data_IF_731183124347
#
_entry.id   IF_731183124347
#
_cell.length_a   1.000
_cell.length_b   1.000
_cell.length_c   1.000
_cell.angle_alpha   90.00
_cell.angle_beta   90.00
_cell.angle_gamma   90.00
#
_symmetry.space_group_name_H-M   'P 1'
#
loop_
_entity.id
_entity.type
_entity.pdbx_description
1 polymer ?
#
# COMPACT_ATOMS: atom_id res chain seq x y z
N UNK A 1 -16.21 -3.24 4.79
CA UNK A 1 -16.76 -2.24 5.85
C UNK A 1 -16.26 -1.15 5.76
N UNK A 2 -17.25 0.14 6.02
CA UNK A 2 -16.98 0.92 5.78
C UNK A 2 -15.65 2.29 6.31
N UNK A 3 -14.85 3.04 5.55
CA UNK A 3 -13.74 3.37 6.02
C UNK A 3 -14.36 4.08 7.14
N UNK A 4 -13.51 4.42 8.35
CA UNK A 4 -13.59 5.01 9.47
C UNK A 4 -12.88 6.32 9.24
N UNK A 5 -13.34 7.42 8.42
CA UNK A 5 -12.20 8.72 8.23
C UNK A 5 -11.90 9.07 9.41
N UNK A 6 -12.29 9.17 10.50
CA UNK A 6 -12.29 9.92 11.46
C UNK A 6 -11.16 8.94 12.53
N UNK A 7 -11.26 7.25 12.43
CA UNK A 7 -10.18 7.13 12.95
C UNK A 7 -9.20 7.15 12.32
N UNK A 8 -9.07 7.25 10.77
CA UNK A 8 -7.95 7.40 10.20
C UNK A 8 -7.03 8.64 10.35
N UNK A 9 -7.85 9.66 10.15
CA UNK A 9 -7.30 11.14 10.58
C UNK A 9 -6.62 10.87 11.55
N UNK A 10 -7.20 10.62 12.78
CA UNK A 10 -6.64 10.44 14.58
C UNK A 10 -4.96 9.65 14.18
N UNK A 11 -5.35 8.70 13.59
CA UNK A 11 -3.90 7.62 13.85
C UNK A 11 -2.93 8.67 13.17
N UNK A 12 -3.22 8.86 11.88
CA UNK A 12 -2.55 9.90 11.13
C UNK A 12 -1.39 10.75 11.29
N UNK A 13 -2.36 11.76 12.55
CA UNK A 13 -1.71 12.82 13.08
C UNK A 13 -1.32 12.16 14.22
N UNK A 14 -1.50 11.42 14.69
CA UNK A 14 -0.77 10.95 16.23
C UNK A 14 0.87 10.44 15.74
N UNK A 15 0.96 9.41 14.52
CA UNK A 15 2.27 8.88 13.92
C UNK A 15 2.96 10.20 13.59
N UNK A 16 2.10 10.64 12.56
CA UNK A 16 3.07 11.86 12.58
C UNK A 16 3.59 13.23 13.33
N UNK A 17 2.76 13.59 14.21
CA UNK A 17 3.27 14.13 15.03
C UNK A 17 4.37 13.45 16.19
N UNK A 18 4.09 12.07 16.53
CA UNK A 18 5.50 11.75 17.64
C UNK A 18 6.99 11.07 16.28
N UNK A 19 6.92 11.47 15.03
CA UNK A 19 7.65 11.56 14.51
C UNK A 19 8.41 12.80 14.40
N UNK A 20 7.92 13.93 14.24
CA UNK A 20 8.55 14.92 14.01
C UNK A 20 9.02 15.37 15.36
N UNK A 21 8.56 14.97 16.54
CA UNK A 21 9.31 15.27 17.51
C UNK A 21 10.46 14.48 18.04
N UNK A 22 10.75 13.16 17.70
CA UNK A 22 11.46 12.29 17.81
C UNK A 22 12.88 12.44 17.03
N UNK A 23 12.83 12.79 15.54
CA UNK A 23 13.99 13.03 14.89
C UNK A 23 13.47 13.87 14.05
N UNK A 24 14.78 14.73 14.13
CA UNK A 24 15.17 15.34 13.05
C UNK A 24 15.06 14.70 11.75
N UNK A 25 15.87 15.42 10.43
CA UNK A 25 15.45 14.47 9.07
C UNK A 25 16.28 13.34 9.03
N UNK A 26 16.11 12.32 9.47
CA UNK A 26 16.95 11.09 9.75
C UNK A 26 17.00 9.36 9.30
N UNK A 27 16.24 9.05 10.32
CA UNK A 27 16.21 7.50 10.34
C UNK A 27 14.75 7.24 10.55
N UNK A 28 14.15 6.84 9.15
CA UNK A 28 12.75 6.24 9.72
C UNK A 28 12.79 4.63 9.74
N UNK A 29 13.22 3.97 10.66
CA UNK A 29 13.21 2.77 10.78
C UNK A 29 12.09 2.10 9.70
N UNK A 30 10.87 2.35 10.44
CA UNK A 30 9.50 2.04 10.00
C UNK A 30 8.60 3.21 8.86
N UNK A 31 9.05 2.90 7.64
CA UNK A 31 7.67 3.72 7.07
C UNK A 31 6.42 4.06 7.40
N UNK A 32 6.15 5.84 7.31
CA UNK A 32 5.29 6.60 7.91
C UNK A 32 3.33 5.99 6.99
N UNK A 33 3.48 5.36 6.16
CA UNK A 33 2.21 5.02 5.96
C UNK A 33 2.19 3.33 5.79
N UNK A 34 3.18 2.68 6.73
CA UNK A 34 3.03 1.46 6.86
C UNK A 34 2.49 1.77 8.67
N UNK A 35 3.37 2.86 9.17
CA UNK A 35 3.26 2.60 10.68
C UNK A 35 1.83 3.13 11.02
N UNK A 36 0.75 3.96 10.01
CA UNK A 36 -0.51 4.21 9.89
C UNK A 36 -1.41 3.74 9.34
N UNK A 37 -0.74 2.57 9.05
CA UNK A 37 -2.17 1.64 8.39
C UNK A 37 -2.38 0.58 9.27
N UNK A 38 -1.05 0.30 9.81
CA UNK A 38 -1.15 -0.81 10.89
C UNK A 38 -1.38 -0.61 12.29
N UNK A 39 -1.37 0.90 12.41
CA UNK A 39 -2.05 1.60 13.96
C UNK A 39 -3.83 1.77 13.18
N UNK A 40 -4.18 1.94 11.96
CA UNK A 40 -5.33 2.16 11.57
C UNK A 40 -6.64 0.76 11.89
N UNK A 41 -5.93 -0.61 11.44
CA UNK A 41 -6.44 -1.83 11.31
C UNK A 41 -6.32 -2.14 12.65
N UNK A 42 -5.58 -2.09 13.46
CA UNK A 42 -5.28 -2.26 15.07
C UNK A 42 -5.25 -1.27 16.06
N UNK A 43 -5.52 -0.67 16.45
CA UNK A 43 -5.18 0.61 17.19
C UNK A 43 -4.00 0.24 18.60
N UNK A 44 -4.81 -1.15 19.02
CA UNK A 44 -4.18 -1.79 19.84
C UNK A 44 -2.90 -2.20 19.33
N UNK A 45 -1.63 -1.69 19.89
CA UNK A 45 -0.41 -1.90 19.94
C UNK A 45 0.16 -3.54 20.20
N UNK A 46 -0.54 -4.04 21.37
CA UNK A 46 -0.25 -5.24 21.55
C UNK A 46 -0.46 -6.42 20.63
N UNK A 47 -1.52 -6.23 19.88
CA UNK A 47 -1.61 -6.70 18.49
C UNK A 47 -0.31 -6.86 17.38
N UNK A 48 0.13 -5.95 17.23
CA UNK A 48 1.52 -5.85 16.57
C UNK A 48 2.47 -6.35 16.93
N UNK A 49 3.70 -6.79 15.54
CA UNK A 49 4.53 -7.52 15.09
C UNK A 49 4.87 -8.63 16.23
N UNK A 50 3.95 -9.60 16.11
CA UNK A 50 3.37 -10.81 17.13
C UNK A 50 4.19 -11.77 16.13
N UNK A 51 5.10 -12.41 16.71
CA UNK A 51 6.11 -14.04 16.12
C UNK A 51 5.00 -14.92 16.33
N UNK A 52 4.72 -15.10 15.12
CA UNK A 52 4.02 -16.58 14.90
C UNK A 52 4.95 -17.59 13.70
N UNK A 53 5.00 -18.87 14.18
CA UNK A 53 5.79 -19.81 13.92
C UNK A 53 7.77 -18.92 13.52
N UNK A 54 8.29 -19.07 12.47
CA UNK A 54 9.13 -18.66 12.37
C UNK A 54 9.38 -17.02 11.67
N UNK A 55 8.13 -16.31 11.59
CA UNK A 55 8.05 -14.75 11.02
C UNK A 55 7.50 -14.05 12.01
N UNK A 56 7.41 -13.15 11.97
CA UNK A 56 6.91 -12.01 12.53
C UNK A 56 5.85 -11.30 11.55
N UNK A 57 4.35 -11.24 12.06
CA UNK A 57 3.19 -11.02 11.89
C UNK A 57 2.90 -9.45 11.82
N UNK A 58 2.87 -8.67 11.05
CA UNK A 58 2.48 -6.93 11.23
C UNK A 58 1.75 -6.61 12.11
N UNK A 59 0.52 -7.42 11.99
CA UNK A 59 -0.88 -7.54 13.06
C UNK A 59 -1.19 -8.81 13.28
N UNK A 60 -1.48 -9.42 14.37
CA UNK A 60 -2.21 -10.32 14.75
C UNK A 60 -3.12 -10.46 16.12
N UNK A 61 -4.83 -10.77 15.78
CA UNK A 61 -5.60 -10.06 16.38
C UNK A 61 -6.05 -11.16 16.84
N UNK A 62 -5.72 -12.28 17.23
CA UNK A 62 -6.06 -13.45 17.83
C UNK A 62 -6.70 -14.95 16.89
N UNK A 63 -7.18 -14.03 16.11
CA UNK A 63 -8.35 -14.66 15.00
C UNK A 63 -7.59 -14.62 13.58
N UNK A 64 -7.50 -13.30 12.97
CA UNK A 64 -6.26 -13.27 11.78
C UNK A 64 -5.19 -12.51 11.73
N UNK A 65 -4.33 -12.69 10.75
CA UNK A 65 -2.95 -12.13 10.55
C UNK A 65 -3.39 -11.03 9.32
N UNK A 66 -3.18 -9.71 9.79
CA UNK A 66 -3.03 -8.73 9.05
C UNK A 66 -1.51 -8.30 8.29
N UNK A 67 -1.44 -8.25 6.97
CA UNK A 67 0.01 -7.67 6.69
C UNK A 67 -0.34 -6.67 5.86
N UNK A 68 0.66 -5.56 6.18
CA UNK A 68 0.90 -3.95 5.33
C UNK A 68 2.01 -4.42 4.49
N UNK A 69 1.59 -4.44 3.53
CA UNK A 69 2.65 -4.83 2.49
C UNK A 69 2.73 -3.88 0.99
N UNK A 70 3.49 -2.96 0.82
CA UNK A 70 3.53 -1.48 -0.06
C UNK A 70 4.39 -1.93 -1.01
N UNK A 71 5.05 -3.17 -1.12
CA UNK A 71 5.21 -3.35 -2.70
C UNK A 71 6.33 -5.11 -2.29
N UNK A 72 6.90 -5.76 -3.57
CA UNK A 72 7.60 -6.53 -3.27
C UNK A 72 7.01 -8.14 -2.45
N UNK A 73 5.82 -8.37 -3.23
CA UNK A 73 4.65 -9.34 -2.97
C UNK A 73 5.72 -10.82 -2.75
N UNK A 74 6.93 -10.74 -3.71
CA UNK A 74 6.95 -12.04 -3.90
C UNK A 74 7.95 -12.59 -2.65
N UNK A 75 8.09 -11.61 -2.08
CA UNK A 75 8.74 -11.69 -0.25
C UNK A 75 7.92 -12.29 0.80
N UNK A 76 6.65 -12.35 0.54
CA UNK A 76 5.46 -12.63 1.28
C UNK A 76 5.57 -13.99 1.10
N UNK A 77 6.07 -15.12 0.13
CA UNK A 77 5.58 -16.23 -0.60
C UNK A 77 5.76 -16.83 0.89
N UNK A 78 6.78 -16.91 1.58
CA UNK A 78 7.19 -18.18 2.56
C UNK A 78 6.65 -17.30 4.28
N UNK A 79 6.06 -16.56 4.07
CA UNK A 79 4.88 -15.82 4.77
C UNK A 79 3.94 -16.58 4.97
N UNK A 80 2.93 -16.16 3.45
CA UNK A 80 2.03 -17.09 3.11
C UNK A 80 2.24 -18.91 3.11
N UNK A 81 3.01 -19.32 3.19
CA UNK A 81 3.38 -20.78 3.14
C UNK A 81 3.23 -21.08 4.84
N UNK A 82 3.34 -20.10 5.29
CA UNK A 82 3.49 -20.09 6.98
C UNK A 82 2.37 -20.25 7.71
N UNK A 83 1.66 -19.25 6.96
CA UNK A 83 0.14 -18.25 8.12
C UNK A 83 -0.82 -19.36 7.15
N UNK A 84 -0.80 -19.29 6.34
CA UNK A 84 -2.15 -19.22 5.89
C UNK A 84 -2.74 -20.71 5.95
N UNK A 85 -2.40 -22.11 6.05
CA UNK A 85 -2.61 -23.12 7.06
C UNK A 85 -3.40 -22.77 8.49
N UNK A 86 -2.55 -21.80 8.93
CA UNK A 86 -2.88 -21.94 10.38
C UNK A 86 -3.97 -20.17 10.64
N UNK A 87 -3.94 -19.39 10.10
CA UNK A 87 -4.76 -18.59 9.88
C UNK A 87 -5.50 -17.97 8.63
N UNK A 88 -6.16 -17.32 8.67
CA UNK A 88 -6.77 -16.16 7.46
C UNK A 88 -5.96 -15.05 7.27
N UNK A 89 -5.45 -14.62 6.60
CA UNK A 89 -4.40 -13.63 6.27
C UNK A 89 -4.89 -12.43 5.31
N UNK A 90 -5.17 -11.50 5.91
CA UNK A 90 -5.52 -10.03 5.13
C UNK A 90 -4.18 -9.37 5.10
N UNK A 91 -3.80 -9.22 3.13
CA UNK A 91 -2.88 -8.44 3.02
C UNK A 91 -3.44 -6.94 2.74
N UNK A 92 -3.09 -5.93 3.24
CA UNK A 92 -3.62 -4.79 2.91
C UNK A 92 -2.25 -3.85 2.06
N UNK A 93 -2.71 -3.36 1.06
CA UNK A 93 -1.87 -2.87 -0.16
C UNK A 93 -2.18 -1.05 -0.06
N UNK A 94 -1.49 -0.20 0.45
CA UNK A 94 -1.83 1.21 0.57
C UNK A 94 -1.21 1.29 -1.45
N UNK A 95 -1.90 1.74 -2.15
CA UNK A 95 -1.46 2.60 -3.41
C UNK A 95 -1.85 3.87 -3.40
N UNK A 96 -0.70 4.37 -3.60
CA UNK A 96 -0.98 5.86 -3.92
C UNK A 96 -1.70 6.63 -5.27
N UNK A 97 -3.05 7.14 -4.68
CA UNK A 97 -4.01 7.99 -5.49
C UNK A 97 -3.60 9.23 -6.00
N UNK A 98 -3.84 10.30 -5.25
CA UNK A 98 -3.45 11.43 -5.65
C UNK A 98 -1.78 11.55 -4.95
N UNK A 99 -1.14 12.45 -5.53
CA UNK A 99 0.04 12.33 -4.78
C UNK A 99 0.76 13.81 -5.29
N UNK A 100 1.00 14.43 -4.02
CA UNK A 100 2.09 15.73 -4.17
C UNK A 100 3.32 15.38 -3.76
N UNK A 101 4.51 15.63 -4.56
CA UNK A 101 6.11 15.81 -4.46
C UNK A 101 6.40 16.99 -4.00
N UNK A 102 7.56 16.76 -3.08
CA UNK A 102 8.33 17.96 -2.62
C UNK A 102 9.70 17.03 -2.52
N UNK A 103 10.80 17.63 -2.71
CA UNK A 103 12.28 17.35 -2.11
C UNK A 103 13.01 18.31 -1.09
N UNK A 104 13.95 17.50 -1.00
CA UNK A 104 14.03 17.95 0.06
C UNK A 104 16.04 17.66 0.03
N UNK A 105 16.11 19.26 0.35
CA UNK A 105 17.94 19.16 0.36
C UNK A 105 18.50 18.63 1.24
N UNK A 106 19.93 17.87 1.06
CA UNK A 106 20.12 17.06 2.26
C UNK A 106 20.68 17.70 3.52
N UNK A 107 21.83 19.28 2.59
CA UNK A 107 22.77 20.00 2.64
C UNK A 107 21.99 21.06 3.73
N UNK A 108 20.98 21.54 3.41
CA UNK A 108 20.11 22.65 4.11
C UNK A 108 18.92 22.28 5.04
N UNK A 109 18.47 21.04 4.34
CA UNK A 109 17.48 20.36 5.26
C UNK A 109 16.07 21.11 4.56
N UNK A 110 15.96 21.62 3.31
CA UNK A 110 15.06 22.91 3.23
C UNK A 110 14.31 22.43 2.40
N UNK A 111 12.49 22.40 2.14
CA UNK A 111 11.75 21.50 1.19
C UNK A 111 11.39 22.45 0.20
N UNK A 112 11.44 22.02 -0.84
CA UNK A 112 10.93 22.18 -2.16
C UNK A 112 9.21 22.64 -2.14
N UNK A 113 8.44 23.53 -2.81
CA UNK A 113 6.91 23.22 -2.28
C UNK A 113 6.69 22.30 -3.08
N UNK A 114 5.32 22.01 -2.85
CA UNK A 114 4.15 20.60 -3.34
C UNK A 114 4.23 20.82 -4.45
N UNK A 115 4.13 19.78 -5.46
CA UNK A 115 4.01 19.54 -6.52
C UNK A 115 2.75 18.52 -7.06
N UNK A 116 1.65 18.94 -7.33
CA UNK A 116 0.38 17.42 -7.68
C UNK A 116 1.61 16.48 -9.03
N UNK A 117 1.49 15.11 -8.94
CA UNK A 117 1.65 14.40 -9.84
C UNK A 117 0.59 14.24 -10.80
N UNK A 118 1.03 14.30 -12.13
CA UNK A 118 0.53 14.12 -13.19
C UNK A 118 -0.49 12.68 -12.93
N UNK A 119 0.13 11.39 -12.25
CA UNK A 119 -0.42 10.30 -12.50
C UNK A 119 -1.41 10.50 -11.11
N UNK A 120 -2.53 9.77 -11.62
CA UNK A 120 -3.66 9.32 -10.19
C UNK A 120 -3.38 7.93 -10.30
N UNK A 121 -3.38 7.13 -9.18
CA UNK A 121 -3.49 5.63 -9.48
C UNK A 121 -4.90 5.09 -8.77
N UNK A 122 -5.17 3.62 -9.58
CA UNK A 122 -6.29 3.01 -9.32
C UNK A 122 -6.02 1.59 -8.88
N UNK A 123 -6.84 0.74 -8.84
CA UNK A 123 -6.66 -0.66 -7.88
C UNK A 123 -6.13 -1.18 -8.59
N UNK A 124 -6.02 -1.37 -10.01
CA UNK A 124 -5.75 -2.01 -11.01
C UNK A 124 -4.05 -2.13 -11.05
N UNK A 125 -3.35 -1.29 -10.16
CA UNK A 125 -1.98 -1.35 -10.28
C UNK A 125 -1.67 -2.02 -9.27
N UNK A 126 -2.51 -3.09 -8.30
CA UNK A 126 -1.95 -4.13 -7.74
C UNK A 126 -1.75 -5.58 -8.11
N UNK A 127 -2.52 -5.21 -9.51
CA UNK A 127 -2.14 -6.51 -10.24
C UNK A 127 -0.24 -7.20 -10.43
N UNK A 128 0.52 -5.99 -10.79
CA UNK A 128 1.78 -6.25 -11.02
C UNK A 128 2.17 -7.18 -9.62
N UNK A 129 1.97 -6.59 -8.15
CA UNK A 129 2.58 -7.02 -7.16
C UNK A 129 1.65 -8.75 -6.81
N UNK A 130 0.39 -8.45 -7.30
CA UNK A 130 -0.97 -9.68 -6.81
C UNK A 130 -0.33 -10.88 -7.36
N UNK A 131 0.20 -10.53 -9.44
CA UNK A 131 0.80 -11.98 -10.20
C UNK A 131 2.34 -12.39 -9.24
N UNK A 132 2.76 -11.52 -8.65
CA UNK A 132 3.87 -12.23 -7.97
C UNK A 132 3.31 -13.47 -7.05
N UNK A 133 1.73 -13.79 -6.48
CA UNK A 133 1.79 -14.36 -5.43
C UNK A 133 0.32 -15.03 -6.18
N UNK A 134 0.59 -15.36 -7.38
CA UNK A 134 -0.53 -15.66 -7.83
C UNK A 134 -1.25 -17.44 -7.56
N UNK A 135 0.18 -18.22 -6.93
CA UNK A 135 -0.54 -19.41 -7.27
C UNK A 135 -1.54 -19.36 -5.38
N UNK A 136 -1.39 -18.29 -4.74
CA UNK A 136 -2.27 -17.95 -3.35
C UNK A 136 -3.61 -17.68 -3.64
N UNK A 137 -3.74 -16.36 -4.54
CA UNK A 137 -4.73 -15.68 -4.84
C UNK A 137 -6.48 -16.58 -4.70
N UNK A 138 -6.56 -17.69 -5.11
CA UNK A 138 -7.30 -19.13 -4.99
C UNK A 138 -7.88 -19.94 -3.70
N UNK A 139 -6.45 -19.42 -2.92
CA UNK A 139 -6.68 -19.68 -1.03
C UNK A 139 -7.67 -19.02 -0.22
N UNK A 140 -9.06 -19.70 -0.05
CA UNK A 140 -9.78 -19.11 0.87
C UNK A 140 -9.65 -18.54 1.96
N UNK A 141 -8.55 -18.58 2.39
CA UNK A 141 -7.92 -18.17 3.58
C UNK A 141 -7.10 -16.71 3.35
N UNK A 142 -7.26 -16.67 2.10
CA UNK A 142 -6.34 -15.09 1.46
C UNK A 142 -7.18 -13.69 1.16
N UNK A 143 -7.33 -12.97 1.99
CA UNK A 143 -8.04 -11.79 1.88
C UNK A 143 -7.04 -10.72 1.45
N UNK A 144 -7.59 -9.89 0.78
CA UNK A 144 -6.38 -8.61 0.42
C UNK A 144 -7.96 -7.22 0.37
N UNK A 145 -6.94 -5.94 0.95
CA UNK A 145 -7.30 -4.95 1.06
C UNK A 145 -6.64 -3.85 -0.26
N UNK A 146 -7.25 -3.57 -0.71
CA UNK A 146 -6.83 -2.63 -1.60
C UNK A 146 -6.69 -0.97 -1.23
N UNK A 147 -5.92 -0.48 -1.16
CA UNK A 147 -6.24 1.03 -0.29
C UNK A 147 -5.88 1.90 -0.68
N UNK A 148 -6.55 3.36 -1.38
CA UNK A 148 -6.30 4.02 -2.11
C UNK A 148 -5.97 5.08 -1.42
N UNK A 149 -4.69 5.51 -0.97
CA UNK A 149 -4.45 6.97 -0.03
C UNK A 149 -3.90 8.16 -0.91
N UNK A 150 -4.47 9.32 -0.47
CA UNK A 150 -4.04 10.41 -1.05
C UNK A 150 -2.60 10.66 -0.28
N UNK A 151 -1.41 10.90 -1.24
CA UNK A 151 0.23 10.86 -0.21
C UNK A 151 0.84 11.98 -0.45
N UNK A 152 1.83 12.41 0.52
CA UNK A 152 2.83 13.23 0.39
C UNK A 152 4.14 12.70 -0.03
N UNK A 153 4.19 12.78 -0.84
CA UNK A 153 6.14 11.68 -1.33
C UNK A 153 7.04 12.96 -1.13
N UNK A 154 8.00 12.37 -0.05
CA UNK A 154 8.89 13.65 0.06
C UNK A 154 10.17 12.52 -0.50
N UNK A 155 11.54 13.29 -0.87
CA UNK A 155 12.43 12.62 -1.98
C UNK A 155 13.45 13.66 -2.09
N UNK A 156 15.09 13.13 -1.64
CA UNK A 156 15.73 13.88 -1.06
C UNK A 156 16.88 14.12 -2.48
N UNK A 157 17.09 15.15 -2.93
CA UNK A 157 17.85 15.91 -3.68
C UNK A 157 19.01 15.27 -3.95
N UNK A 158 19.48 14.13 -3.90
CA UNK A 158 20.64 13.13 -3.70
C UNK A 158 21.08 13.08 -5.35
N UNK A 159 20.78 13.83 -6.47
CA UNK A 159 21.02 13.07 -7.97
C UNK A 159 19.94 12.18 -8.48
N UNK A 160 20.66 11.09 -8.85
CA UNK A 160 19.77 9.98 -9.93
C UNK A 160 19.56 9.06 -8.56
N UNK A 161 17.97 8.59 -9.31
CA UNK A 161 17.69 7.32 -8.37
C UNK A 161 18.25 6.11 -9.05
N UNK A 162 18.30 5.30 -8.54
CA UNK A 162 18.85 3.87 -9.41
C UNK A 162 18.00 3.46 -10.60
N UNK A 163 16.58 3.88 -10.81
CA UNK A 163 15.76 3.73 -12.24
C UNK A 163 16.25 4.85 -13.18
N UNK A 164 17.73 5.61 -13.24
CA UNK A 164 18.01 6.38 -13.87
C UNK A 164 16.87 7.86 -14.26
N UNK A 165 15.77 7.99 -13.46
CA UNK A 165 15.39 9.22 -13.35
C UNK A 165 15.70 10.33 -11.88
N UNK A 166 15.68 11.43 -12.83
CA UNK A 166 16.21 12.70 -12.22
C UNK A 166 15.78 13.01 -10.95
N UNK A 167 17.10 12.88 -9.73
CA UNK A 167 16.84 13.52 -8.73
C UNK A 167 16.34 12.77 -7.46
N UNK A 168 16.47 12.01 -7.30
CA UNK A 168 16.11 11.62 -5.72
C UNK A 168 15.71 10.26 -5.77
N UNK A 169 16.22 9.33 -4.40
CA UNK A 169 15.59 8.80 -3.64
C UNK A 169 14.49 8.66 -3.61
N UNK A 170 13.53 7.85 -2.45
CA UNK A 170 12.67 8.21 -1.97
C UNK A 170 12.83 7.86 -0.74
N UNK A 171 12.24 9.37 -0.14
CA UNK A 171 12.72 9.21 1.81
C UNK A 171 11.38 8.71 1.92
N UNK A 172 10.02 9.57 2.21
CA UNK A 172 9.00 8.71 2.74
C UNK A 172 7.48 9.24 1.94
N UNK A 173 6.65 8.80 2.39
CA UNK A 173 5.38 8.70 2.02
C UNK A 173 4.68 9.04 3.36
N UNK A 174 3.55 10.14 3.43
CA UNK A 174 2.63 10.70 4.33
C UNK A 174 1.66 10.18 3.84
N UNK A 175 0.57 9.82 4.07
CA UNK A 175 -0.39 9.13 3.59
C UNK A 175 -1.53 10.49 4.13
N UNK A 176 -2.50 11.58 3.44
CA UNK A 176 -3.57 12.30 3.62
C UNK A 176 -4.55 12.35 4.09
N UNK A 177 -4.94 11.31 2.66
CA UNK A 177 -6.32 10.87 2.93
C UNK A 177 -6.63 9.75 2.68
N UNK A 178 -7.66 8.93 3.31
CA UNK A 178 -8.02 7.74 2.79
C UNK A 178 -9.21 7.93 1.83
N UNK A 179 -9.02 7.57 0.61
CA UNK A 179 -9.91 7.57 -0.73
C UNK A 179 -10.52 6.44 -1.27
N UNK A 180 -10.45 5.40 -0.98
CA UNK A 180 -11.25 4.30 -1.30
C UNK A 180 -10.40 2.94 -0.51
N UNK A 181 -11.34 2.46 -0.35
CA UNK A 181 -11.13 0.73 -0.05
C UNK A 181 -11.74 -0.51 -0.84
N UNK A 182 -11.11 -1.47 -1.31
CA UNK A 182 -11.62 -2.53 -2.26
C UNK A 182 -11.13 -3.78 -1.44
N UNK A 183 -12.23 -4.17 -1.46
CA UNK A 183 -11.74 -5.54 -0.60
C UNK A 183 -12.16 -7.04 -1.70
N UNK A 184 -11.08 -8.10 -1.36
CA UNK A 184 -11.11 -9.35 -1.81
C UNK A 184 -11.04 -10.53 -0.94
N UNK A 185 -12.40 -11.09 -0.51
CA UNK A 185 -12.34 -11.72 0.34
C UNK A 185 -12.70 -12.76 -0.11
N UNK A 186 -13.10 -13.10 -1.48
CA UNK A 186 -14.04 -14.63 -2.00
C UNK A 186 -13.10 -14.27 -3.42
N UNK A 187 -13.18 -15.53 -4.35
CA UNK A 187 -13.03 -15.20 -6.11
C UNK A 187 -13.14 -14.75 -7.04
N UNK A 188 -14.81 -14.54 -6.37
CA UNK A 188 -16.15 -13.56 -7.03
C UNK A 188 -16.10 -11.98 -6.72
N UNK A 189 -14.83 -11.80 -5.89
CA UNK A 189 -14.62 -10.38 -6.10
C UNK A 189 -13.78 -9.70 -7.12
N UNK A 190 -13.24 -10.50 -7.39
CA UNK A 190 -12.28 -10.18 -8.87
C UNK A 190 -13.33 -10.02 -9.79
N UNK A 191 -14.47 -10.20 -9.79
CA UNK A 191 -15.61 -9.43 -11.05
C UNK A 191 -15.70 -8.05 -11.14
N UNK A 192 -15.28 -7.30 -10.01
CA UNK A 192 -15.64 -5.94 -9.98
C UNK A 192 -14.48 -5.23 -10.49
N UNK A 193 -12.90 -5.96 -11.06
CA UNK A 193 -12.58 -5.25 -11.70
C UNK A 193 -12.84 -5.66 -13.13
N UNK A 194 -13.56 -6.52 -13.79
CA UNK A 194 -13.48 -6.49 -15.46
C UNK A 194 -15.44 -5.09 -15.80
N UNK A 195 -15.23 -4.66 -16.51
CA UNK A 195 -15.27 -3.54 -16.71
C UNK A 195 -16.89 -4.15 -17.62
N UNK A 196 -17.99 -3.44 -16.75
CA UNK A 196 -19.31 -3.65 -17.39
C UNK A 196 -19.49 -3.67 -18.59
N UNK A 197 -18.95 -2.84 -19.83
CA UNK A 197 -19.63 -2.70 -20.61
C UNK A 197 -18.43 -3.76 -21.74
N UNK A 198 -17.68 -4.41 -21.26
CA UNK A 198 -16.90 -5.15 -21.54
C UNK A 198 -17.37 -6.27 -22.88
N UNK A 199 -17.00 -6.33 -24.17
CA UNK A 199 -17.90 -7.74 -25.17
C UNK A 199 -17.53 -8.94 -24.27
N UNK A 200 -18.19 -10.29 -25.27
CA UNK A 200 -17.93 -11.00 -24.77
C UNK A 200 -16.35 -11.57 -25.32
N UNK A 201 -16.22 -11.10 -26.76
CA UNK A 201 -15.00 -11.42 -27.18
C UNK A 201 -14.15 -10.00 -27.01
N UNK A 202 -12.90 -9.71 -26.67
CA UNK A 202 -11.84 -9.01 -26.26
C UNK A 202 -10.62 -9.13 -26.49
N UNK A 203 -9.93 -8.04 -26.65
CA UNK A 203 -8.20 -8.03 -26.87
C UNK A 203 -7.54 -7.60 -25.42
N UNK A 204 -6.88 -7.45 -24.50
CA UNK A 204 -5.92 -6.95 -23.88
C UNK A 204 -6.36 -5.09 -23.81
N UNK A 205 -6.36 -4.82 -25.26
CA UNK A 205 -6.54 -3.84 -25.93
C UNK A 205 -7.56 -2.74 -25.33
N UNK A 206 -8.53 -3.77 -25.40
CA UNK A 206 -10.44 -3.64 -25.41
C UNK A 206 -10.41 -3.29 -23.98
N UNK A 207 -9.89 -4.22 -23.36
CA UNK A 207 -9.80 -3.90 -21.98
C UNK A 207 -8.99 -3.01 -21.26
N UNK A 208 -8.18 -2.70 -21.27
CA UNK A 208 -7.20 -1.45 -21.04
C UNK A 208 -8.15 -0.30 -21.91
N UNK A 209 -8.87 -0.12 -22.43
CA UNK A 209 -9.89 1.12 -22.81
C UNK A 209 -10.89 1.17 -22.11
N UNK A 210 -11.60 0.39 -21.76
CA UNK A 210 -12.74 0.03 -20.78
C UNK A 210 -12.67 0.32 -19.74
N UNK A 211 -11.52 -0.45 -18.83
CA UNK A 211 -10.87 -0.55 -17.67
C UNK A 211 -10.17 1.27 -17.59
N UNK A 212 -9.94 1.97 -18.56
CA UNK A 212 -9.52 3.36 -18.92
C UNK A 212 -8.14 2.77 -18.09
N UNK A 213 -7.23 2.50 -18.10
CA UNK A 213 -5.54 1.94 -18.07
C UNK A 213 -4.68 1.52 -19.05
N UNK A 214 -3.81 1.60 -18.90
CA UNK A 214 -2.21 1.33 -19.80
C UNK A 214 -2.35 0.11 -19.86
N UNK A 215 -2.33 -0.84 -21.08
CA UNK A 215 -2.67 -1.62 -21.61
C UNK A 215 -1.28 -2.87 -21.11
N UNK A 216 -0.49 -2.27 -20.33
CA UNK A 216 0.05 -3.65 -19.39
C UNK A 216 -0.03 -3.66 -18.23
N UNK A 217 -1.28 -3.38 -17.63
CA UNK A 217 -2.12 -3.03 -16.86
C UNK A 217 -3.76 -4.42 -16.85
N UNK A 218 -3.56 -4.74 -18.21
CA UNK A 218 -4.82 -5.03 -18.74
C UNK A 218 -4.17 -6.49 -19.13
#
# INVERSE_FOLDING_TARGET
>A
MCIDKTLFDHTKNKIVGSQRIRQGIGTLSEKTVHAVMKNYYAPDTDMHEIPIENFVADIFTGQEIIEIQTRAFYKMRRKLDAFLPLYPVTIVYPIPHIKWLSWIDEETGETSPKRKSPKTGNPYMAFIELYKIRPYLSNPNLHLKLVLLDMEEYRLLNGWSRDKKKGSERYDRIPVKFAEEVCIDRREDYMQFVPYDLPEQFTAKDFAKHAKIPVRLA
#
